data_IF_749130271180
#
_entry.id   IF_749130271180
#
_cell.length_a   1.000
_cell.length_b   1.000
_cell.length_c   1.000
_cell.angle_alpha   90.00
_cell.angle_beta   90.00
_cell.angle_gamma   90.00
#
_symmetry.space_group_name_H-M   'P 1'
#
loop_
_entity.id
_entity.type
_entity.pdbx_description
1 polymer ?
#
# COMPACT_ATOMS: atom_id res chain seq x y z
N UNK A 1 -9.25 -14.74 -21.49
CA UNK A 1 -9.54 -13.58 -21.71
C UNK A 1 -8.39 -12.85 -20.65
N UNK A 2 -7.67 -11.71 -21.02
CA UNK A 2 -6.61 -10.82 -20.57
C UNK A 2 -7.64 -10.38 -18.89
N UNK A 3 -6.25 -10.90 -18.01
CA UNK A 3 -6.41 -9.82 -16.85
C UNK A 3 -7.25 -8.26 -16.64
N UNK A 4 -7.93 -8.57 -15.53
CA UNK A 4 -9.29 -7.41 -15.96
C UNK A 4 -8.24 -6.26 -15.05
N UNK A 5 -7.57 -5.61 -16.15
CA UNK A 5 -6.71 -4.48 -15.79
C UNK A 5 -7.29 -3.49 -16.15
N UNK A 6 -8.92 -3.27 -16.39
CA UNK A 6 -9.87 -2.03 -16.43
C UNK A 6 -10.29 -1.31 -15.34
N UNK A 7 -10.09 -1.90 -14.28
CA UNK A 7 -10.30 -1.98 -12.60
C UNK A 7 -9.22 -1.39 -12.14
N UNK A 8 -9.17 -0.34 -11.63
CA UNK A 8 -7.98 0.62 -10.65
C UNK A 8 -8.17 -0.04 -9.16
N UNK A 9 -7.65 -0.10 -8.31
CA UNK A 9 -7.47 -0.05 -7.10
C UNK A 9 -8.73 1.22 -6.57
N UNK A 10 -8.23 2.71 -6.35
CA UNK A 10 -9.29 3.06 -6.53
C UNK A 10 -10.71 3.10 -6.63
N UNK A 11 -11.17 2.28 -8.18
CA UNK A 11 -12.45 2.04 -8.71
C UNK A 11 -12.38 0.74 -7.87
N UNK A 12 -12.31 -0.37 -7.17
CA UNK A 12 -12.66 -1.38 -6.16
C UNK A 12 -12.49 -0.61 -5.09
N UNK A 13 -12.21 -0.12 -4.31
CA UNK A 13 -12.76 0.71 -3.21
C UNK A 13 -14.00 1.71 -3.02
N UNK A 14 -14.36 2.00 -4.15
CA UNK A 14 -15.52 2.87 -4.67
C UNK A 14 -16.85 1.46 -4.82
N UNK A 15 -16.19 0.48 -5.52
CA UNK A 15 -17.58 -0.25 -5.61
C UNK A 15 -17.68 -1.09 -4.27
N UNK A 16 -16.50 -1.61 -2.99
CA UNK A 16 -16.84 -1.85 -1.65
C UNK A 16 -17.27 -0.74 -1.06
N UNK A 17 -17.38 0.42 -1.10
CA UNK A 17 -17.61 1.69 -0.56
C UNK A 17 -19.88 1.38 -0.91
N UNK A 18 -19.79 1.11 -1.96
CA UNK A 18 -21.16 1.09 -2.64
C UNK A 18 -22.06 -0.19 -1.78
N UNK A 19 -21.46 -1.71 -1.67
CA UNK A 19 -21.61 -2.47 -1.33
C UNK A 19 -21.90 -2.18 0.08
N UNK A 20 -20.95 -1.81 0.90
CA UNK A 20 -21.08 -1.46 2.32
C UNK A 20 -21.91 -0.22 2.74
N UNK A 21 -22.59 0.44 1.54
CA UNK A 21 -23.81 1.46 1.79
C UNK A 21 -25.42 0.46 1.88
N UNK A 22 -25.20 -0.67 0.91
CA UNK A 22 -25.92 -1.65 0.84
C UNK A 22 -26.15 -2.76 2.32
N UNK A 23 -25.62 -2.10 3.22
CA UNK A 23 -25.08 -3.28 4.46
C UNK A 23 -23.89 -4.74 4.21
N UNK A 24 -23.36 -4.89 3.19
CA UNK A 24 -22.14 -5.72 3.08
C UNK A 24 -20.92 -5.13 3.60
N UNK A 25 -20.58 -5.99 4.39
CA UNK A 25 -19.38 -5.70 5.60
C UNK A 25 -17.69 -6.75 4.70
N UNK A 26 -17.28 -5.69 3.93
CA UNK A 26 -16.09 -5.93 3.25
C UNK A 26 -14.82 -5.66 3.23
N UNK A 27 -13.82 -6.42 3.59
CA UNK A 27 -12.37 -6.42 4.04
C UNK A 27 -11.65 -6.93 3.14
N UNK A 28 -10.50 -6.37 2.41
CA UNK A 28 -9.89 -7.13 1.76
C UNK A 28 -8.34 -7.22 2.17
N UNK A 29 -7.25 -8.60 1.79
CA UNK A 29 -6.58 -8.83 2.79
C UNK A 29 -5.20 -8.68 1.81
N UNK A 30 -4.52 -7.31 2.01
CA UNK A 30 -3.02 -7.48 1.27
C UNK A 30 -1.97 -8.45 1.80
N UNK A 31 -1.82 -8.54 0.87
CA UNK A 31 -0.52 -10.00 1.06
C UNK A 31 0.74 -9.53 0.78
N UNK A 32 1.47 -9.92 1.96
CA UNK A 32 3.52 -9.74 1.84
C UNK A 32 3.48 -10.41 1.16
N UNK A 33 4.52 -10.34 -0.18
CA UNK A 33 5.11 -11.96 -0.88
C UNK A 33 5.99 -12.28 0.07
N UNK A 34 6.55 -13.57 0.70
CA UNK A 34 7.73 -13.96 1.17
C UNK A 34 8.10 -15.59 0.65
N UNK A 35 7.32 -15.93 0.07
CA UNK A 35 7.99 -17.36 -1.14
C UNK A 35 6.85 -17.38 -2.34
N UNK A 36 7.31 -18.11 -2.99
CA UNK A 36 6.45 -18.72 -4.34
C UNK A 36 4.61 -19.34 -4.08
N UNK A 37 5.35 -19.86 -3.04
CA UNK A 37 3.59 -20.92 -2.18
C UNK A 37 2.64 -19.02 -1.92
N UNK A 38 2.67 -18.01 -0.82
CA UNK A 38 2.73 -17.25 -0.74
C UNK A 38 2.71 -16.32 -1.73
N UNK A 39 2.62 -16.82 -3.34
CA UNK A 39 2.03 -15.81 -4.32
C UNK A 39 1.04 -16.64 -4.75
N UNK A 40 1.16 -18.10 -4.89
CA UNK A 40 0.09 -19.62 -5.18
C UNK A 40 -0.82 -19.51 -4.53
N UNK A 41 -0.98 -19.63 -3.66
CA UNK A 41 -1.89 -19.69 -2.86
C UNK A 41 -3.20 -18.92 -2.46
N UNK A 42 -2.48 -17.38 -2.36
CA UNK A 42 -3.97 -16.26 -2.94
C UNK A 42 -4.66 -16.37 -4.23
N UNK A 43 -3.47 -16.71 -5.33
CA UNK A 43 -4.46 -16.98 -6.41
C UNK A 43 -5.34 -17.86 -6.63
N UNK A 44 -5.01 -19.01 -6.17
CA UNK A 44 -5.98 -21.04 -6.01
C UNK A 44 -7.14 -20.16 -5.30
N UNK A 45 -6.64 -19.51 -3.59
CA UNK A 45 -8.11 -19.03 -3.53
C UNK A 45 -8.60 -18.26 -4.08
N UNK A 46 -8.31 -16.97 -5.02
CA UNK A 46 -8.87 -16.30 -5.78
C UNK A 46 -10.21 -16.81 -6.66
N UNK A 47 -9.54 -17.69 -7.33
CA UNK A 47 -10.59 -18.71 -7.70
C UNK A 47 -10.91 -19.48 -7.59
N UNK A 48 -10.84 -20.27 -6.70
CA UNK A 48 -12.39 -20.32 -5.74
C UNK A 48 -13.08 -19.94 -4.83
N UNK A 49 -12.49 -18.63 -4.68
CA UNK A 49 -13.69 -18.30 -3.52
C UNK A 49 -14.16 -16.39 -4.11
N UNK A 50 -13.73 -16.06 -5.28
CA UNK A 50 -13.63 -15.21 -6.12
C UNK A 50 -13.86 -13.84 -5.45
N UNK A 51 -12.31 -13.45 -5.39
CA UNK A 51 -11.69 -12.37 -4.23
C UNK A 51 -10.76 -11.77 -5.12
N UNK A 52 -10.63 -10.68 -5.53
CA UNK A 52 -9.77 -9.75 -5.51
C UNK A 52 -8.01 -9.94 -4.84
N UNK A 53 -7.26 -10.33 -5.25
CA UNK A 53 -5.84 -10.75 -4.83
C UNK A 53 -5.10 -9.06 -4.94
N UNK A 54 -4.65 -9.10 -3.93
CA UNK A 54 -4.10 -7.78 -3.50
C UNK A 54 -2.62 -7.68 -3.17
N UNK A 55 -1.65 -8.07 -3.65
CA UNK A 55 -0.10 -8.49 -3.99
C UNK A 55 0.58 -7.11 -3.20
N UNK A 56 1.24 -6.84 -2.06
CA UNK A 56 1.63 -5.80 -1.51
C UNK A 56 3.19 -6.05 -1.56
N UNK A 57 3.99 -5.50 -1.85
CA UNK A 57 5.66 -5.62 -1.40
C UNK A 57 6.44 -4.70 -0.99
N UNK A 58 7.09 -4.73 0.49
CA UNK A 58 7.80 -3.91 0.71
C UNK A 58 8.82 -3.58 -0.30
N UNK A 59 10.10 -1.89 -0.13
CA UNK A 59 10.80 -1.48 -0.67
C UNK A 59 12.00 -2.79 0.41
N UNK A 60 12.11 -3.31 0.69
CA UNK A 60 13.11 -4.43 1.21
C UNK A 60 12.31 -6.12 0.24
N UNK A 61 11.39 -5.98 0.28
CA UNK A 61 11.22 -7.50 -0.43
C UNK A 61 11.37 -7.32 -1.86
N UNK A 62 11.34 -6.25 -2.51
CA UNK A 62 11.70 -5.93 -3.76
C UNK A 62 12.49 -5.02 -3.93
N UNK A 63 13.67 -5.24 -4.90
CA UNK A 63 14.47 -4.17 -4.74
C UNK A 63 15.72 -4.01 -6.21
N UNK A 64 15.76 -2.93 -6.97
CA UNK A 64 16.88 -2.81 -7.76
C UNK A 64 18.02 -2.40 -7.44
N UNK A 65 18.35 -2.17 -6.12
CA UNK A 65 19.48 -2.06 -5.27
C UNK A 65 19.83 -3.56 -4.83
N UNK A 66 21.08 -3.88 -4.61
CA UNK A 66 21.30 -5.13 -4.12
C UNK A 66 21.32 -6.45 -4.67
N UNK A 67 21.26 -6.24 -5.80
CA UNK A 67 21.25 -7.71 -6.69
C UNK A 67 19.97 -8.19 -6.82
N UNK A 68 18.58 -7.82 -6.18
CA UNK A 68 17.33 -8.01 -5.50
C UNK A 68 17.50 -8.19 -4.25
N UNK A 69 16.01 -8.70 -3.55
CA UNK A 69 15.54 -8.24 -2.10
C UNK A 69 16.03 -9.32 -0.85
N UNK A 70 15.98 -9.23 -0.02
CA UNK A 70 16.70 -10.34 1.19
C UNK A 70 15.79 -11.63 1.24
N UNK A 71 14.57 -11.48 0.57
CA UNK A 71 13.29 -12.88 0.49
C UNK A 71 13.55 -13.47 -0.92
N UNK A 72 12.98 -13.00 -1.52
CA UNK A 72 13.48 -13.74 -2.62
C UNK A 72 14.30 -13.43 -3.88
N UNK A 73 15.14 -12.09 -3.37
CA UNK A 73 16.11 -11.81 -4.39
C UNK A 73 15.65 -11.00 -5.79
N UNK A 74 14.12 -10.27 -5.41
CA UNK A 74 13.45 -9.72 -6.65
C UNK A 74 13.77 -8.81 -6.93
N UNK A 75 13.74 -7.77 -8.18
CA UNK A 75 12.72 -6.67 -8.64
C UNK A 75 11.96 -6.78 -8.53
N UNK A 76 11.47 -5.22 -8.88
CA UNK A 76 10.14 -4.82 -9.06
C UNK A 76 9.72 -5.85 -10.08
N UNK A 77 10.40 -5.83 -11.13
CA UNK A 77 9.90 -6.54 -12.84
C UNK A 77 10.18 -8.00 -12.06
N UNK A 78 11.24 -8.61 -11.69
CA UNK A 78 11.22 -9.64 -11.10
C UNK A 78 9.86 -10.79 -10.15
N UNK A 79 9.38 -9.67 -9.42
CA UNK A 79 8.34 -9.94 -9.25
C UNK A 79 7.04 -10.09 -9.66
N UNK A 80 7.11 -9.11 -10.83
CA UNK A 80 5.78 -9.41 -11.75
C UNK A 80 5.87 -10.53 -12.26
N UNK A 81 7.32 -10.93 -13.20
CA UNK A 81 7.42 -11.98 -13.53
C UNK A 81 7.32 -13.56 -12.75
N UNK A 82 7.24 -13.72 -11.93
CA UNK A 82 7.10 -14.51 -10.63
C UNK A 82 5.66 -15.14 -10.67
N UNK A 83 4.78 -13.79 -10.82
CA UNK A 83 3.52 -13.85 -10.38
C UNK A 83 3.27 -14.54 -11.77
N UNK A 84 3.35 -14.39 -13.24
CA UNK A 84 2.75 -14.19 -14.25
C UNK A 84 3.37 -15.85 -14.32
N UNK A 85 4.78 -16.50 -13.90
CA UNK A 85 5.17 -17.62 -14.14
C UNK A 85 3.80 -18.79 -13.67
N UNK A 86 3.65 -18.26 -12.34
CA UNK A 86 2.78 -18.68 -11.29
C UNK A 86 1.37 -19.00 -11.73
N UNK A 87 0.65 -18.11 -12.68
CA UNK A 87 -0.71 -17.81 -13.29
C UNK A 87 -0.62 -18.56 -14.60
N UNK A 88 0.70 -19.30 -15.13
CA UNK A 88 1.01 -19.87 -16.20
C UNK A 88 0.61 -21.33 -15.94
N UNK A 89 1.67 -21.65 -14.59
CA UNK A 89 1.36 -22.76 -14.31
C UNK A 89 -0.17 -23.54 -13.58
N UNK A 90 -1.04 -22.24 -13.16
CA UNK A 90 -2.57 -22.11 -12.95
C UNK A 90 -3.04 -22.36 -14.34
N UNK A 91 -2.52 -22.23 -15.61
CA UNK A 91 -3.70 -22.48 -16.71
C UNK A 91 -4.28 -21.01 -17.13
N UNK A 92 -3.38 -19.89 -16.45
CA UNK A 92 -4.21 -18.53 -16.75
C UNK A 92 -3.56 -17.53 -18.16
N UNK A 93 -3.40 -18.13 -18.72
CA UNK A 93 -2.55 -17.73 -19.98
C UNK A 93 -3.34 -17.46 -21.17
N UNK A 94 -4.65 -18.18 -21.33
CA UNK A 94 -5.46 -18.47 -22.54
C UNK A 94 -6.22 -17.27 -22.53
N UNK A 95 -7.22 -17.60 -23.38
CA UNK A 95 -8.66 -16.86 -23.80
C UNK A 95 -9.49 -17.75 -22.82
N UNK A 96 -9.47 -18.98 -22.49
CA UNK A 96 -10.36 -19.80 -21.98
C UNK A 96 -10.05 -19.43 -19.93
N UNK A 97 -8.73 -19.03 -19.79
CA UNK A 97 -9.09 -19.10 -18.33
C UNK A 97 -10.02 -18.05 -17.74
N UNK A 98 -10.20 -18.65 -16.87
CA UNK A 98 -11.36 -17.94 -15.46
C UNK A 98 -10.54 -16.26 -15.25
N UNK A 99 -11.54 -15.64 -14.79
CA UNK A 99 -11.50 -14.27 -14.99
C UNK A 99 -11.32 -13.91 -13.36
N UNK A 100 -10.30 -13.59 -12.56
CA UNK A 100 -10.17 -12.81 -11.23
C UNK A 100 -9.25 -11.60 -11.36
N UNK A 101 -9.28 -10.75 -10.13
CA UNK A 101 -8.31 -9.92 -10.15
C UNK A 101 -7.45 -9.48 -9.50
N UNK A 102 -6.50 -9.09 -10.03
CA UNK A 102 -4.85 -9.38 -9.31
C UNK A 102 -4.70 -7.77 -9.31
N UNK A 103 -4.07 -6.77 -7.57
CA UNK A 103 -3.72 -5.95 -7.54
C UNK A 103 -2.06 -6.35 -7.84
N UNK A 104 -1.45 -5.14 -7.99
CA UNK A 104 0.41 -5.49 -7.22
C UNK A 104 0.77 -3.98 -6.94
N UNK A 105 0.76 -3.86 -5.45
CA UNK A 105 1.02 -2.39 -4.63
C UNK A 105 3.06 -2.74 -4.22
N UNK A 106 3.30 -1.55 -4.31
CA UNK A 106 4.55 -1.26 -3.25
C UNK A 106 4.37 -0.37 -1.75
N UNK A 107 4.47 -1.38 -1.16
CA UNK A 107 4.91 -0.58 0.48
C UNK A 107 5.73 0.40 0.78
N UNK A 108 5.20 1.14 1.97
CA UNK A 108 6.50 2.32 2.41
C UNK A 108 7.43 2.92 1.38
N UNK A 109 6.98 3.00 0.46
CA UNK A 109 7.65 4.17 -0.44
C UNK A 109 7.77 5.36 -0.28
N UNK A 110 8.94 6.12 0.44
CA UNK A 110 9.61 7.46 1.04
C UNK A 110 10.65 7.18 1.69
N UNK A 111 11.53 8.73 2.22
CA UNK A 111 12.41 8.57 2.45
C UNK A 111 12.88 7.64 3.79
N UNK A 112 13.83 7.63 4.22
CA UNK A 112 14.59 7.14 5.45
C UNK A 112 13.93 5.75 5.99
N UNK A 113 13.11 5.15 5.07
CA UNK A 113 12.65 3.69 5.22
C UNK A 113 13.77 2.48 5.59
N UNK A 114 14.18 2.21 3.97
CA UNK A 114 15.94 0.95 5.00
C UNK A 114 17.00 1.79 5.74
N UNK A 115 17.60 0.97 6.25
CA UNK A 115 18.74 1.01 7.22
C UNK A 115 19.77 1.80 6.65
N UNK A 116 19.98 1.94 5.70
CA UNK A 116 21.33 2.50 4.98
C UNK A 116 21.03 3.95 4.65
N UNK A 117 19.35 4.27 4.64
CA UNK A 117 18.42 5.55 4.61
C UNK A 117 19.03 6.23 5.57
N UNK A 118 18.61 5.30 6.97
CA UNK A 118 18.73 6.60 7.73
C UNK A 118 19.61 7.24 8.69
N UNK A 119 20.47 7.37 8.32
CA UNK A 119 21.72 8.53 8.26
C UNK A 119 22.04 9.68 7.16
N UNK A 120 21.06 9.13 5.75
CA UNK A 120 21.15 10.03 4.96
C UNK A 120 20.60 11.44 4.65
N UNK A 121 21.01 12.24 4.42
CA UNK A 121 20.34 13.77 4.65
C UNK A 121 19.01 13.94 3.66
N UNK A 122 18.15 14.87 3.33
CA UNK A 122 16.90 14.42 2.72
C UNK A 122 17.44 14.03 0.92
N UNK A 123 17.88 15.07 0.56
CA UNK A 123 18.22 14.70 -0.96
C UNK A 123 18.62 13.17 -1.14
N UNK A 124 19.46 12.37 -0.03
CA UNK A 124 20.18 11.70 -0.94
C UNK A 124 18.85 10.35 -0.42
N UNK A 125 17.90 10.33 0.92
CA UNK A 125 17.25 9.53 1.44
C UNK A 125 16.10 9.26 0.38
N UNK A 126 15.40 10.51 -0.02
CA UNK A 126 14.33 10.61 -1.31
C UNK A 126 15.22 9.64 -2.54
N UNK A 127 15.63 10.46 -3.00
CA UNK A 127 16.70 9.40 -4.18
C UNK A 127 16.55 7.69 -4.63
N UNK A 128 16.77 7.04 -3.64
CA UNK A 128 15.83 5.39 -3.81
C UNK A 128 14.37 5.17 -3.76
N UNK A 129 13.90 6.21 -3.10
CA UNK A 129 12.50 5.79 -2.72
C UNK A 129 11.70 6.23 -4.68
N UNK A 130 12.48 7.36 -4.95
CA UNK A 130 12.22 7.63 -6.53
C UNK A 130 12.46 6.70 -7.63
N UNK A 131 13.25 6.02 -7.32
CA UNK A 131 14.40 5.17 -8.52
C UNK A 131 12.91 3.88 -8.10
N UNK A 132 12.51 3.41 -6.46
CA UNK A 132 11.54 2.00 -6.75
C UNK A 132 10.47 2.87 -7.58
N UNK A 133 9.69 3.79 -6.51
CA UNK A 133 8.85 4.09 -7.96
C UNK A 133 8.79 3.90 -9.29
N UNK A 134 9.59 4.53 -9.98
CA UNK A 134 9.69 4.02 -11.00
C UNK A 134 10.29 3.07 -11.80
N UNK A 135 11.06 1.92 -11.49
CA UNK A 135 11.05 0.92 -11.28
C UNK A 135 9.79 -0.25 -11.18
N UNK A 136 8.73 0.56 -10.10
CA UNK A 136 7.35 -0.51 -10.27
C UNK A 136 6.83 0.06 -11.24
N UNK A 137 6.71 1.22 -11.72
CA UNK A 137 5.39 1.94 -13.04
C UNK A 137 6.08 1.14 -14.03
N UNK A 138 7.49 1.01 -14.26
CA UNK A 138 7.77 0.09 -15.47
C UNK A 138 7.49 -1.02 -15.33
N UNK A 139 7.78 -1.75 -13.94
CA UNK A 139 7.12 -3.47 -14.02
C UNK A 139 5.62 -3.59 -14.39
N UNK A 140 4.82 -2.25 -13.52
CA UNK A 140 3.50 -2.38 -14.47
C UNK A 140 2.49 -2.15 -12.56
N UNK A 141 3.23 -2.21 -11.98
CA UNK A 141 2.91 -2.02 -10.33
C UNK A 141 1.40 -1.02 -10.62
N UNK A 142 0.40 -0.98 -10.05
CA UNK A 142 -1.12 -0.43 -9.55
C UNK A 142 -1.64 0.29 -8.50
N UNK A 143 -0.33 0.02 -7.75
CA UNK A 143 -0.86 0.67 -6.10
C UNK A 143 0.58 1.10 -5.87
N UNK A 144 0.73 2.54 -4.71
CA UNK A 144 1.81 2.70 -4.35
C UNK A 144 1.51 3.85 -2.93
N UNK A 145 2.13 2.95 -1.97
CA UNK A 145 1.88 3.33 -0.83
C UNK A 145 3.21 4.41 -0.47
N UNK A 146 2.64 5.87 -0.41
CA UNK A 146 3.91 7.03 -0.76
C UNK A 146 3.94 7.38 1.39
N UNK A 147 4.76 7.01 1.68
CA UNK A 147 5.14 6.85 3.09
C UNK A 147 6.42 7.45 3.60
N UNK A 148 6.10 9.07 3.91
CA UNK A 148 7.41 9.95 4.05
C UNK A 148 7.32 10.30 5.78
N UNK A 149 6.53 9.39 6.78
CA UNK A 149 6.75 9.63 7.92
C UNK A 149 7.71 8.82 8.96
N UNK A 150 8.50 8.12 8.10
CA UNK A 150 10.27 7.48 9.04
C UNK A 150 10.96 8.57 9.32
N UNK A 151 11.36 7.89 10.51
CA UNK A 151 12.36 8.96 11.44
C UNK A 151 13.37 9.30 10.99
N UNK A 152 13.72 11.03 10.22
CA UNK A 152 14.96 11.19 9.76
C UNK A 152 15.91 11.13 10.49
N UNK A 153 17.07 11.20 10.27
CA UNK A 153 18.52 11.68 11.19
C UNK A 153 18.04 12.81 11.84
N UNK A 154 19.19 12.88 13.04
CA UNK A 154 18.97 14.10 14.01
C UNK A 154 19.61 15.57 13.31
N UNK A 155 20.00 14.91 12.09
CA UNK A 155 20.56 16.40 11.42
C UNK A 155 19.62 17.02 10.30
N UNK A 156 18.27 16.30 10.16
CA UNK A 156 17.10 16.66 9.45
C UNK A 156 16.39 16.85 10.42
N UNK A 157 15.67 18.14 10.35
CA UNK A 157 14.57 18.49 10.79
C UNK A 157 13.25 18.41 9.89
N UNK A 158 11.99 17.41 10.32
CA UNK A 158 11.02 16.96 9.69
C UNK A 158 9.52 17.12 10.51
N UNK A 159 8.67 17.98 9.87
CA UNK A 159 7.66 18.65 10.80
C UNK A 159 6.70 18.21 9.81
N UNK A 160 5.34 17.98 10.44
CA UNK A 160 3.67 17.84 9.61
C UNK A 160 3.77 18.13 8.41
N UNK A 161 4.25 19.55 8.12
CA UNK A 161 3.52 20.44 6.51
C UNK A 161 5.22 20.22 5.96
N UNK A 162 5.98 19.81 6.37
CA UNK A 162 7.22 18.97 5.46
C UNK A 162 7.02 17.98 5.16
N UNK A 163 6.62 16.48 5.72
CA UNK A 163 5.66 15.31 5.68
C UNK A 163 4.76 15.35 4.49
N UNK A 164 3.96 15.92 4.76
CA UNK A 164 2.76 16.42 3.67
C UNK A 164 3.45 16.93 2.13
N UNK A 165 4.06 17.73 2.53
CA UNK A 165 4.94 18.16 1.28
C UNK A 165 5.37 17.13 0.65
N UNK A 166 6.02 16.68 1.46
CA UNK A 166 7.01 15.65 0.65
C UNK A 166 6.46 14.49 -0.04
N UNK A 167 5.45 13.97 0.91
CA UNK A 167 4.29 12.90 0.24
C UNK A 167 3.67 13.68 -1.27
N UNK A 168 3.78 14.84 -1.14
CA UNK A 168 2.51 15.30 -2.37
C UNK A 168 3.65 15.47 -3.38
N UNK A 169 5.00 15.73 -3.15
CA UNK A 169 6.08 15.80 -4.18
C UNK A 169 6.20 14.58 -4.95
N UNK A 170 6.34 13.50 -3.97
CA UNK A 170 6.20 12.03 -4.10
C UNK A 170 5.27 11.46 -5.13
N UNK A 171 4.08 11.66 -5.28
CA UNK A 171 2.73 11.78 -5.71
C UNK A 171 3.16 12.58 -7.35
N UNK A 172 3.35 13.67 -7.51
CA UNK A 172 4.03 14.46 -7.95
C UNK A 172 4.78 13.89 -9.21
N UNK A 173 5.83 13.29 -8.61
CA UNK A 173 6.90 12.92 -9.49
C UNK A 173 6.05 11.79 -10.07
N UNK A 174 5.76 10.86 -9.26
CA UNK A 174 4.81 9.44 -9.98
C UNK A 174 4.41 10.03 -10.76
N UNK A 175 3.65 10.71 -11.13
CA UNK A 175 2.59 10.98 -12.24
C UNK A 175 2.90 11.52 -13.14
N UNK A 176 3.88 12.47 -12.86
CA UNK A 176 4.93 12.80 -14.07
C UNK A 176 5.51 11.74 -14.56
N UNK A 177 6.21 10.86 -14.22
CA UNK A 177 6.83 9.75 -14.63
C UNK A 177 5.69 8.41 -15.51
N UNK A 178 4.76 8.76 -14.64
CA UNK A 178 3.49 7.69 -15.01
C UNK A 178 3.47 8.21 -16.71
N UNK A 179 3.14 9.39 -16.79
CA UNK A 179 2.59 9.80 -17.86
C UNK A 179 3.50 9.90 -19.07
N UNK A 180 5.31 10.70 -18.54
CA UNK A 180 6.58 9.96 -19.60
C UNK A 180 6.37 8.64 -20.21
N UNK A 181 6.39 7.99 -19.26
CA UNK A 181 6.36 6.34 -19.78
C UNK A 181 4.69 5.84 -20.02
N UNK A 182 3.94 6.89 -20.32
CA UNK A 182 2.66 6.25 -20.91
C UNK A 182 1.90 4.66 -20.45
N UNK A 183 2.16 5.29 -19.01
CA UNK A 183 1.20 3.86 -18.28
C UNK A 183 -0.01 4.31 -17.96
N UNK A 184 -1.01 3.56 -18.06
CA UNK A 184 -2.58 3.68 -17.42
C UNK A 184 -2.25 4.25 -15.80
N UNK A 185 -3.54 5.13 -15.30
CA UNK A 185 -3.58 5.72 -14.08
C UNK A 185 -3.45 4.46 -12.85
N UNK A 186 -2.38 5.13 -12.02
CA UNK A 186 -2.56 4.55 -10.52
C UNK A 186 -2.86 4.45 -9.52
N UNK A 187 -3.23 4.00 -8.53
CA UNK A 187 -3.64 3.95 -7.35
C UNK A 187 -2.68 4.52 -5.71
N UNK A 188 -2.75 5.59 -5.45
CA UNK A 188 -2.05 6.06 -4.00
C UNK A 188 -3.00 5.87 -3.21
N UNK A 189 -1.97 4.92 -1.83
CA UNK A 189 -2.26 5.41 -0.34
C UNK A 189 -1.05 6.13 0.45
N UNK A 190 -1.26 6.72 1.42
CA UNK A 190 -1.34 8.11 2.21
C UNK A 190 -0.98 7.65 3.65
N UNK A 191 -0.25 8.12 4.58
CA UNK A 191 -0.32 7.91 6.08
C UNK A 191 0.43 6.69 6.43
N UNK A 192 0.50 6.74 7.88
CA UNK A 192 1.17 5.37 8.57
C UNK A 192 0.84 5.63 9.73
N UNK A 193 1.56 3.80 10.21
CA UNK A 193 1.10 3.30 11.50
C UNK A 193 2.21 4.01 12.36
N UNK A 194 3.20 4.60 11.68
CA UNK A 194 4.53 5.03 12.66
C UNK A 194 4.54 6.28 13.34
N UNK A 195 3.83 6.62 14.38
CA UNK A 195 3.91 7.49 14.78
C UNK A 195 4.32 7.09 16.51
N UNK A 196 5.93 7.26 16.84
CA UNK A 196 6.43 7.39 18.23
C UNK A 196 6.00 6.76 19.57
N UNK A 197 5.36 5.65 19.53
CA UNK A 197 4.29 5.80 20.96
C UNK A 197 3.56 6.00 21.16
N UNK A 198 3.25 6.39 20.31
CA UNK A 198 1.34 8.06 20.52
C UNK A 198 -0.03 7.64 19.63
N UNK A 199 -0.93 6.83 20.18
CA UNK A 199 -2.04 6.58 19.43
C UNK A 199 -2.61 8.41 18.88
N UNK A 200 -2.69 8.19 17.42
CA UNK A 200 -3.02 9.56 17.15
C UNK A 200 -4.27 9.72 17.66
N UNK A 201 -5.16 10.72 17.28
CA UNK A 201 -6.39 11.05 17.95
C UNK A 201 -7.22 10.98 16.48
N UNK A 202 -8.68 10.69 16.51
CA UNK A 202 -9.25 11.17 15.56
C UNK A 202 -9.15 12.41 15.06
N UNK A 203 -9.51 13.27 15.75
CA UNK A 203 -8.90 14.45 14.81
C UNK A 203 -7.61 14.98 13.98
N UNK A 204 -6.76 14.48 14.56
CA UNK A 204 -5.47 14.78 14.28
C UNK A 204 -5.59 14.00 12.71
N UNK A 205 -5.80 12.95 13.13
CA UNK A 205 -6.14 11.75 11.11
C UNK A 205 -6.84 12.71 10.75
N UNK A 206 -7.92 13.08 10.86
CA UNK A 206 -9.14 13.79 9.81
C UNK A 206 -8.60 15.21 9.36
N UNK A 207 -7.52 15.53 10.61
CA UNK A 207 -7.06 17.15 9.98
C UNK A 207 -6.10 16.92 9.16
N UNK A 208 -5.31 15.87 9.17
CA UNK A 208 -3.56 15.52 8.38
C UNK A 208 -4.49 14.91 7.09
N UNK A 209 -5.85 14.03 6.93
CA UNK A 209 -5.89 13.67 5.56
C UNK A 209 -6.68 15.40 4.68
N UNK A 210 -7.14 16.05 5.55
CA UNK A 210 -8.05 17.49 5.08
C UNK A 210 -6.35 17.91 4.15
N UNK A 211 -5.36 18.44 5.22
CA UNK A 211 -4.36 18.82 5.09
C UNK A 211 -3.80 18.14 3.98
N UNK A 212 -3.41 16.97 3.78
CA UNK A 212 -2.93 16.34 2.02
C UNK A 212 -3.96 17.09 0.92
N UNK A 213 -5.33 16.11 1.14
CA UNK A 213 -6.02 16.30 0.31
C UNK A 213 -6.10 18.23 -0.74
N UNK A 214 -5.99 18.98 0.36
CA UNK A 214 -6.13 20.22 0.02
C UNK A 214 -4.93 20.54 -0.98
N UNK A 215 -3.67 20.04 -0.59
CA UNK A 215 -2.37 20.29 -1.31
C UNK A 215 -2.27 19.54 -2.60
N UNK A 216 -2.73 17.88 -2.53
CA UNK A 216 -3.24 17.07 -3.55
C UNK A 216 -3.84 18.32 -4.57
N UNK A 217 -5.08 18.40 -4.16
CA UNK A 217 -6.21 19.09 -5.07
C UNK A 217 -5.44 20.67 -5.53
N UNK A 218 -4.66 21.66 -5.12
CA UNK A 218 -3.80 22.85 -5.57
C UNK A 218 -3.48 22.39 -6.80
N UNK A 219 -2.17 21.33 -6.80
CA UNK A 219 -1.72 20.19 -8.22
C UNK A 219 -2.39 19.66 -8.97
N UNK A 220 -3.63 19.59 -8.98
CA UNK A 220 -4.40 18.87 -9.84
C UNK A 220 -4.05 17.22 -9.77
N UNK A 221 -3.46 16.76 -8.49
CA UNK A 221 -3.39 15.33 -8.44
C UNK A 221 -3.83 14.65 -8.64
N UNK A 222 -4.32 13.19 -8.44
CA UNK A 222 -5.33 11.94 -8.51
C UNK A 222 -5.17 12.15 -6.59
N UNK A 223 -6.21 11.85 -6.08
CA UNK A 223 -6.84 11.89 -4.70
C UNK A 223 -6.52 10.36 -4.43
N UNK A 224 -5.98 9.87 -3.02
CA UNK A 224 -5.48 8.68 -2.99
C UNK A 224 -7.25 7.74 -2.87
N UNK A 225 -6.47 6.63 -2.87
CA UNK A 225 -7.55 5.02 -2.32
C UNK A 225 -7.72 4.77 -1.42
N UNK A 226 -6.24 4.75 -0.74
CA UNK A 226 -6.25 4.43 0.82
C UNK A 226 -5.81 5.29 1.93
N UNK A 227 -5.66 5.16 2.98
CA UNK A 227 -5.04 6.03 3.94
C UNK A 227 -4.52 4.92 4.75
N UNK A 228 -3.71 4.97 5.37
CA UNK A 228 -2.95 4.34 6.23
C UNK A 228 -3.32 4.25 7.97
N UNK A 229 -3.93 3.88 8.95
CA UNK A 229 -3.76 4.04 9.93
C UNK A 229 -3.51 3.13 11.38
N UNK A 230 -3.49 3.24 12.59
CA UNK A 230 -3.00 2.68 13.69
C UNK A 230 -4.33 2.07 14.52
N UNK A 231 -4.76 1.14 14.94
CA UNK A 231 -5.57 0.55 15.40
C UNK A 231 -5.01 -0.59 16.83
N UNK A 232 -4.21 -0.18 16.75
CA UNK A 232 -3.45 -0.73 18.05
C UNK A 232 -2.32 -2.44 17.48
N UNK A 233 -2.88 -2.88 16.41
CA UNK A 233 -1.68 -3.93 16.26
C UNK A 233 -0.55 -3.60 15.68
N UNK A 234 0.00 -4.43 16.11
CA UNK A 234 1.67 -4.47 16.28
C UNK A 234 2.26 -5.92 17.06
N UNK A 235 3.20 -6.44 15.62
CA UNK A 235 3.66 -7.91 15.71
C UNK A 235 5.06 -7.76 16.15
N UNK A 236 5.50 -8.81 17.12
CA UNK A 236 6.54 -9.27 17.64
C UNK A 236 7.11 -10.66 17.84
N UNK A 237 8.23 -10.94 16.76
CA UNK A 237 8.12 -12.41 16.30
C UNK A 237 6.76 -13.10 16.00
N UNK A 238 6.15 -14.00 16.04
CA UNK A 238 4.88 -14.74 16.04
C UNK A 238 4.10 -14.55 16.54
N UNK A 239 3.77 -13.54 17.18
CA UNK A 239 2.82 -12.78 18.29
C UNK A 239 2.28 -11.50 17.97
N UNK A 240 1.11 -11.34 18.31
CA UNK A 240 0.56 -10.01 17.77
C UNK A 240 0.61 -9.25 19.34
N UNK A 241 1.34 -8.68 19.56
CA UNK A 241 1.68 -8.14 21.54
C UNK A 241 0.92 -6.52 21.14
N UNK A 242 0.35 -6.44 20.12
CA UNK A 242 -0.46 -4.90 20.31
C UNK A 242 -1.32 -4.75 21.19
N UNK A 243 -2.20 -3.61 21.74
CA UNK A 243 -3.06 -3.32 22.49
C UNK A 243 -3.94 -2.69 21.62
N UNK A 244 -4.96 -3.64 21.36
CA UNK A 244 -6.37 -3.22 20.22
C UNK A 244 -6.76 -1.83 20.81
N UNK A 245 -6.86 -0.89 19.91
CA UNK A 245 -7.70 0.31 20.06
C UNK A 245 -8.96 0.10 19.29
N UNK A 246 -9.98 -0.11 19.84
CA UNK A 246 -11.36 0.06 20.05
C UNK A 246 -11.81 0.78 19.33
N UNK A 247 -11.51 2.71 19.45
CA UNK A 247 -11.99 3.66 19.39
C UNK A 247 -11.49 3.77 17.85
N UNK A 248 -9.71 3.50 18.10
CA UNK A 248 -9.16 3.81 16.57
C UNK A 248 -9.90 2.76 15.69
N UNK A 249 -10.17 1.62 15.87
CA UNK A 249 -10.88 0.31 14.97
C UNK A 249 -12.31 0.63 14.17
N UNK A 250 -12.88 1.45 15.42
CA UNK A 250 -13.98 2.08 14.30
C UNK A 250 -14.52 3.52 14.29
N UNK A 251 -13.27 4.21 14.63
CA UNK A 251 -13.60 5.79 13.98
C UNK A 251 -12.98 6.15 12.98
N UNK A 252 -11.60 5.82 12.85
CA UNK A 252 -10.91 5.75 11.43
C UNK A 252 -10.96 5.43 10.61
N UNK A 253 -11.90 4.23 9.93
CA UNK A 253 -12.52 4.07 8.96
C UNK A 253 -13.58 4.54 8.88
N UNK A 254 -14.62 5.02 9.71
CA UNK A 254 -15.65 5.99 9.33
C UNK A 254 -14.45 7.47 9.12
N UNK A 255 -13.86 8.01 9.15
CA UNK A 255 -12.91 8.89 8.43
C UNK A 255 -12.64 8.85 7.45
N UNK A 256 -11.85 8.35 7.06
CA UNK A 256 -11.28 7.71 5.72
C UNK A 256 -13.02 7.77 4.56
N UNK A 257 -13.86 6.92 5.24
CA UNK A 257 -14.72 6.76 4.09
C UNK A 257 -15.81 8.41 3.86
N UNK A 258 -15.79 9.52 5.07
CA UNK A 258 -15.82 10.53 5.02
C UNK A 258 -14.95 11.12 3.63
N UNK A 259 -13.70 10.84 3.41
CA UNK A 259 -13.41 11.56 2.11
C UNK A 259 -12.94 10.70 1.09
N UNK A 260 -14.17 8.96 0.84
CA UNK A 260 -13.83 8.49 -0.26
C UNK A 260 -12.77 7.61 -0.18
N UNK A 261 -11.99 7.10 0.73
CA UNK A 261 -10.43 6.50 0.71
C UNK A 261 -10.90 5.52 1.54
N UNK A 262 -10.60 4.39 1.04
CA UNK A 262 -10.16 2.60 2.47
C UNK A 262 -9.56 3.14 3.38
N UNK A 263 -9.74 2.61 4.72
CA UNK A 263 -9.14 2.29 5.55
C UNK A 263 -8.06 0.76 5.39
N UNK A 264 -6.47 1.45 5.38
CA UNK A 264 -6.13 0.13 5.97
C UNK A 264 -5.14 0.14 7.27
N UNK A 265 -5.08 -0.83 7.69
CA UNK A 265 -4.16 -0.84 8.83
C UNK A 265 -2.89 -1.97 8.35
N UNK A 266 -1.87 -2.18 9.35
CA UNK A 266 -0.88 -2.67 8.86
C UNK A 266 -0.94 -3.90 10.32
N UNK A 267 0.11 -4.76 10.23
CA UNK A 267 0.68 -5.67 11.08
C UNK A 267 -0.84 -6.57 11.68
N UNK A 268 -1.60 -7.14 11.35
CA UNK A 268 -3.64 -7.69 11.20
C UNK A 268 -2.48 -9.02 11.72
N UNK A 269 -1.33 -9.48 11.24
CA UNK A 269 -1.20 -11.25 11.51
C UNK A 269 -1.33 -11.58 13.08
N UNK A 270 -1.61 -12.83 13.28
CA UNK A 270 -1.81 -12.87 14.47
C UNK A 270 -3.01 -12.59 15.64
N UNK A 271 -3.72 -12.18 14.46
CA UNK A 271 -5.16 -11.15 15.83
C UNK A 271 -6.25 -12.67 15.55
N UNK A 272 -6.67 -12.25 16.75
CA UNK A 272 -8.03 -13.08 17.32
C UNK A 272 -8.96 -13.04 16.06
N UNK A 273 -9.85 -13.79 15.74
CA UNK A 273 -10.88 -13.96 14.92
C UNK A 273 -11.63 -13.04 15.70
N UNK A 274 -12.00 -12.60 16.66
CA UNK A 274 -12.96 -11.68 17.43
C UNK A 274 -12.66 -10.02 17.17
N UNK A 275 -11.35 -10.13 17.47
CA UNK A 275 -10.52 -9.23 17.27
C UNK A 275 -10.50 -8.66 15.61
N UNK A 276 -10.16 -9.27 15.05
CA UNK A 276 -10.32 -9.42 13.15
C UNK A 276 -11.95 -9.23 13.19
N UNK A 277 -12.90 -9.57 13.51
CA UNK A 277 -14.08 -9.51 13.25
C UNK A 277 -14.23 -8.00 12.97
N UNK A 278 -13.29 -7.08 14.08
CA UNK A 278 -14.06 -5.77 14.53
C UNK A 278 -13.33 -5.04 13.45
N UNK A 279 -12.26 -5.12 12.90
CA UNK A 279 -12.22 -4.81 11.73
C UNK A 279 -12.52 -4.11 10.38
N UNK A 280 -12.29 -2.74 10.08
CA UNK A 280 -13.50 -2.08 8.91
C UNK A 280 -13.37 -3.32 7.83
#
# INVERSE_FOLDING_TARGET
MSLRDDISLAGLVRATQRLAEEGDRITYLGIYPMSEELIRAPIELALEYDFPVLFVASRNQVSEDEGGSYVMGLTPEGFIQKILEVENSLGLDSESSPDYLRFVGIDHCGPWYKEREKKLDEERAIKPAKCTLIACLEAGYSGFHIDCSFKPPSSVEVNEEKMIKLTVDLIEFTERKRIALKKRPVSYEIGTEETAGKSISVEHFNLSIKNILSEIKKRGLPEPAFVVGRTGAEIKMLENVGGFDYTAASSLPEVARKFHMGFKEHNADYLSNPIFSLHP
#
